data_IF_148288876646
#
_entry.id   IF_148288876646
#
_cell.length_a   1.000
_cell.length_b   1.000
_cell.length_c   1.000
_cell.angle_alpha   90.00
_cell.angle_beta   90.00
_cell.angle_gamma   90.00
#
_symmetry.space_group_name_H-M   'P 1'
#
loop_
_entity.id
_entity.type
_entity.pdbx_description
1 polymer ?
#
# COMPACT_ATOMS: atom_id res chain seq x y z
N UNK A 1 -24.20 27.60 0.76
CA UNK A 1 -24.48 27.77 -1.14
C UNK A 1 -22.96 27.39 -1.39
N UNK A 2 -22.63 26.59 -2.25
CA UNK A 2 -21.42 25.99 -2.44
C UNK A 2 -20.36 27.05 -3.56
N UNK A 3 -19.28 27.06 -2.88
CA UNK A 3 -18.51 27.60 -4.06
C UNK A 3 -18.43 27.01 -5.11
N UNK A 4 -18.38 27.20 -6.67
CA UNK A 4 -18.06 26.82 -7.68
C UNK A 4 -17.56 27.58 -8.13
N UNK A 5 -15.48 26.94 -8.35
CA UNK A 5 -14.57 27.15 -9.30
C UNK A 5 -15.24 27.07 -11.13
N UNK A 6 -15.59 28.20 -11.76
CA UNK A 6 -16.01 28.62 -12.88
C UNK A 6 -14.40 28.39 -13.47
N UNK A 7 -14.36 27.51 -14.53
CA UNK A 7 -13.44 27.56 -15.72
C UNK A 7 -13.37 27.93 -16.87
N UNK A 8 -13.33 29.27 -16.89
CA UNK A 8 -13.61 29.83 -18.28
C UNK A 8 -12.77 29.48 -19.62
N UNK A 9 -12.92 28.54 -20.41
CA UNK A 9 -12.48 28.18 -21.56
C UNK A 9 -13.00 29.49 -22.42
N UNK A 10 -12.32 30.37 -23.19
CA UNK A 10 -12.50 31.67 -24.51
C UNK A 10 -11.59 30.95 -25.20
N UNK A 11 -12.00 30.62 -25.95
CA UNK A 11 -11.51 30.08 -27.70
C UNK A 11 -11.37 30.96 -28.53
N UNK A 12 -10.68 31.75 -28.98
CA UNK A 12 -10.20 32.98 -29.87
C UNK A 12 -9.29 32.47 -30.64
N UNK A 13 -9.77 32.74 -32.02
CA UNK A 13 -8.91 31.76 -33.24
C UNK A 13 -7.72 32.45 -33.80
N UNK A 14 -6.82 31.99 -34.04
CA UNK A 14 -5.24 32.45 -34.45
C UNK A 14 -5.48 33.65 -35.26
N UNK A 15 -4.45 34.64 -35.11
CA UNK A 15 -3.92 35.67 -36.16
C UNK A 15 -2.77 36.33 -35.49
N UNK A 16 -1.80 35.78 -35.57
CA UNK A 16 -0.75 37.17 -35.65
C UNK A 16 0.06 38.14 -34.66
N UNK A 17 1.27 37.57 -34.78
CA UNK A 17 2.20 38.29 -33.38
C UNK A 17 2.00 38.27 -32.04
N UNK A 18 3.27 37.86 -31.61
CA UNK A 18 4.15 37.80 -30.25
C UNK A 18 4.53 36.60 -29.94
N UNK A 19 5.30 35.37 -29.77
CA UNK A 19 5.31 34.83 -28.84
C UNK A 19 5.08 35.25 -27.41
N UNK A 20 3.97 34.87 -26.89
CA UNK A 20 3.56 34.92 -25.40
C UNK A 20 4.60 33.76 -24.86
N UNK A 21 5.82 34.16 -24.26
CA UNK A 21 6.60 32.94 -23.35
C UNK A 21 5.59 33.01 -21.80
N UNK A 22 4.97 31.49 -21.58
CA UNK A 22 4.77 31.01 -20.68
C UNK A 22 5.75 31.23 -19.81
N UNK A 23 5.79 31.93 -19.15
CA UNK A 23 6.53 32.04 -17.91
C UNK A 23 6.31 30.79 -16.74
N UNK A 24 6.65 29.97 -16.70
CA UNK A 24 6.68 29.38 -15.34
C UNK A 24 6.71 29.80 -14.14
N UNK A 25 6.63 29.46 -12.77
CA UNK A 25 6.64 30.55 -11.72
C UNK A 25 8.44 30.39 -11.27
N UNK A 26 9.02 30.55 -11.45
CA UNK A 26 10.30 30.77 -11.37
C UNK A 26 10.73 30.64 -9.84
N UNK A 27 11.43 29.33 -9.48
CA UNK A 27 11.64 29.35 -7.87
C UNK A 27 12.84 30.24 -7.82
N UNK A 28 12.13 30.73 -6.82
CA UNK A 28 12.61 32.09 -6.62
C UNK A 28 13.55 32.29 -5.02
N UNK A 29 14.65 31.53 -5.13
CA UNK A 29 16.04 32.36 -4.57
C UNK A 29 17.57 31.72 -5.45
N UNK A 30 18.26 32.47 -5.23
CA UNK A 30 19.51 32.80 -6.14
C UNK A 30 20.79 31.79 -5.63
N UNK A 31 20.23 31.03 -4.70
CA UNK A 31 21.53 30.44 -4.44
C UNK A 31 20.56 28.75 -3.73
N UNK A 32 19.60 28.35 -3.94
CA UNK A 32 18.98 27.35 -4.06
C UNK A 32 19.25 26.63 -4.97
N UNK A 33 20.71 25.76 -5.09
CA UNK A 33 20.95 24.68 -6.19
C UNK A 33 19.50 23.61 -5.98
N UNK A 34 18.28 23.14 -6.85
CA UNK A 34 18.18 22.05 -7.29
C UNK A 34 18.58 21.29 -8.04
N UNK A 35 19.94 20.59 -8.02
CA UNK A 35 20.69 19.87 -8.29
C UNK A 35 20.68 18.75 -8.27
N UNK A 36 20.22 17.67 -9.39
CA UNK A 36 19.77 16.55 -9.20
C UNK A 36 19.21 15.51 -10.59
N UNK A 37 19.79 14.80 -11.24
CA UNK A 37 19.54 14.24 -12.74
C UNK A 37 18.10 13.48 -12.11
N UNK A 38 17.52 13.69 -12.82
CA UNK A 38 15.41 14.05 -12.03
C UNK A 38 15.13 12.65 -12.32
N UNK A 39 15.88 11.21 -12.05
CA UNK A 39 15.57 10.13 -12.75
C UNK A 39 15.38 8.57 -11.90
N UNK A 40 16.30 8.82 -10.85
CA UNK A 40 16.74 7.89 -9.83
C UNK A 40 16.18 8.52 -7.97
N UNK A 41 15.95 9.33 -7.92
CA UNK A 41 15.46 9.66 -6.57
C UNK A 41 13.60 10.12 -6.35
N UNK A 42 12.93 9.50 -5.74
CA UNK A 42 11.64 9.65 -5.75
C UNK A 42 10.96 10.57 -5.03
N UNK A 43 10.64 11.36 -5.85
CA UNK A 43 10.29 12.97 -5.65
C UNK A 43 9.47 13.34 -4.75
N UNK A 44 9.79 13.08 -3.38
CA UNK A 44 8.63 13.41 -2.86
C UNK A 44 8.51 14.82 -1.81
N UNK A 45 7.84 15.48 -2.49
CA UNK A 45 7.54 17.12 -1.86
C UNK A 45 6.50 16.50 -0.95
N UNK A 46 6.58 17.10 0.34
CA UNK A 46 5.54 16.88 0.99
C UNK A 46 4.87 17.88 1.57
N UNK A 47 4.00 18.13 1.40
CA UNK A 47 2.86 19.30 2.38
C UNK A 47 2.39 18.62 3.42
N UNK A 48 2.88 19.61 4.64
CA UNK A 48 2.84 19.45 6.20
C UNK A 48 2.32 20.98 6.81
N UNK A 49 1.25 21.55 7.33
CA UNK A 49 1.00 22.61 7.91
C UNK A 49 1.37 23.99 6.94
N UNK A 50 1.07 23.53 5.83
CA UNK A 50 0.62 24.88 4.36
C UNK A 50 2.36 24.75 4.52
N UNK A 51 3.34 24.08 4.37
CA UNK A 51 4.62 24.34 4.22
C UNK A 51 4.75 23.13 2.80
N UNK A 52 5.93 23.09 2.33
CA UNK A 52 6.27 22.75 1.06
C UNK A 52 7.70 21.79 2.11
N UNK A 53 8.06 20.84 2.17
CA UNK A 53 8.83 19.58 2.19
C UNK A 53 9.72 19.00 1.99
N UNK A 54 11.25 19.13 1.08
CA UNK A 54 11.95 18.78 0.44
C UNK A 54 13.32 18.35 0.64
N UNK A 55 13.67 17.50 -0.29
CA UNK A 55 15.45 17.59 -0.51
C UNK A 55 15.94 18.78 -1.09
N UNK A 56 16.64 19.51 -0.55
CA UNK A 56 17.26 20.46 -1.30
C UNK A 56 18.94 20.82 -0.60
N UNK A 57 19.61 21.22 -1.52
CA UNK A 57 21.41 21.12 -1.35
C UNK A 57 21.75 22.56 -1.09
N UNK A 58 22.67 22.77 -0.54
CA UNK A 58 23.41 23.73 -0.83
C UNK A 58 24.98 23.67 -0.77
N UNK A 59 26.32 24.50 -1.20
CA UNK A 59 27.44 23.98 -0.88
C UNK A 59 28.06 24.18 0.23
N UNK A 60 27.79 24.10 1.10
CA UNK A 60 28.33 23.72 2.92
C UNK A 60 27.92 22.36 3.09
N UNK A 61 26.43 22.64 2.93
CA UNK A 61 25.78 21.27 3.91
C UNK A 61 25.58 20.05 3.04
N UNK A 62 25.49 19.99 1.71
CA UNK A 62 25.04 19.40 0.57
C UNK A 62 23.95 19.25 0.85
N UNK A 63 23.20 18.31 0.12
CA UNK A 63 21.13 18.01 0.45
C UNK A 63 21.04 17.23 1.82
N UNK A 64 19.78 18.06 1.92
CA UNK A 64 19.68 17.91 3.72
C UNK A 64 17.96 18.71 3.55
N UNK A 65 17.23 18.30 4.58
CA UNK A 65 15.84 18.41 4.45
C UNK A 65 15.71 20.17 4.63
N UNK A 66 14.67 20.89 3.72
CA UNK A 66 14.24 21.64 3.48
C UNK A 66 13.10 22.19 3.29
N UNK A 67 12.16 23.22 3.81
CA UNK A 67 11.23 23.89 3.75
C UNK A 67 11.14 25.32 3.17
N UNK A 68 9.63 25.54 2.70
CA UNK A 68 9.45 26.71 2.10
C UNK A 68 8.25 26.95 2.55
N UNK A 69 7.17 28.45 2.40
CA UNK A 69 6.57 28.88 2.50
C UNK A 69 5.57 29.03 1.30
N UNK A 70 6.46 28.84 0.23
CA UNK A 70 6.47 29.70 -1.23
C UNK A 70 7.22 30.89 -1.36
N UNK A 71 7.70 31.24 -0.71
CA UNK A 71 8.71 32.55 -0.66
C UNK A 71 10.18 32.14 -0.70
N UNK A 72 10.51 33.04 -1.12
CA UNK A 72 12.34 33.30 -0.79
C UNK A 72 12.29 33.12 0.73
N UNK A 73 12.23 33.73 1.15
CA UNK A 73 12.80 34.34 2.46
C UNK A 73 12.04 33.38 3.74
N UNK A 74 10.99 32.42 2.85
CA UNK A 74 10.27 31.41 3.50
C UNK A 74 10.94 30.27 3.49
N UNK A 75 11.91 30.39 2.46
CA UNK A 75 12.48 28.92 1.99
C UNK A 75 14.15 28.76 2.73
N UNK A 76 14.45 27.51 3.46
CA UNK A 76 15.31 27.41 4.46
C UNK A 76 15.30 25.80 4.60
N UNK A 77 17.11 25.80 4.69
CA UNK A 77 17.26 24.59 5.37
C UNK A 77 16.76 24.17 6.69
N UNK A 78 15.99 23.22 7.29
CA UNK A 78 15.34 23.00 8.74
C UNK A 78 16.81 22.54 9.54
N UNK A 79 17.32 21.72 9.23
CA UNK A 79 18.39 21.11 9.74
C UNK A 79 19.28 20.73 8.82
N UNK A 80 20.62 20.81 9.16
CA UNK A 80 22.05 19.77 8.70
C UNK A 80 21.68 18.01 9.61
N UNK A 81 21.32 16.97 9.14
CA UNK A 81 21.07 15.34 9.76
C UNK A 81 22.41 15.04 9.29
N UNK A 82 23.24 15.09 8.49
CA UNK A 82 24.42 14.66 7.97
C UNK A 82 25.58 15.96 8.31
N UNK A 83 25.94 15.70 9.06
CA UNK A 83 27.43 16.40 8.98
C UNK A 83 28.51 15.94 8.23
N UNK A 84 28.79 17.02 7.13
CA UNK A 84 29.56 16.85 5.75
C UNK A 84 29.57 15.65 5.07
N UNK A 85 28.07 15.17 4.75
CA UNK A 85 27.74 14.65 3.63
C UNK A 85 26.46 14.65 2.91
N UNK A 86 25.95 14.14 2.03
CA UNK A 86 24.69 13.84 1.99
C UNK A 86 23.37 13.32 2.24
N UNK A 87 22.39 13.95 2.92
CA UNK A 87 21.09 13.03 3.19
C UNK A 87 20.38 12.33 2.23
N UNK A 88 20.21 10.69 2.35
CA UNK A 88 19.28 10.78 1.61
C UNK A 88 17.75 10.37 2.50
N UNK A 89 17.03 11.43 2.34
CA UNK A 89 15.44 11.42 3.13
C UNK A 89 14.16 10.35 2.36
N UNK A 90 14.08 9.85 3.82
CA UNK A 90 12.53 9.43 3.57
C UNK A 90 11.42 10.25 4.68
N UNK A 91 10.55 10.97 4.06
CA UNK A 91 9.70 10.74 4.63
C UNK A 91 7.99 9.94 4.87
N UNK A 92 7.85 9.81 6.44
CA UNK A 92 6.87 9.06 6.60
C UNK A 92 5.55 9.93 6.34
N UNK A 93 4.35 9.74 5.29
CA UNK A 93 2.96 9.97 5.87
C UNK A 93 2.84 9.82 6.70
N UNK A 94 2.42 10.37 7.81
CA UNK A 94 1.63 10.31 9.15
C UNK A 94 0.73 11.35 9.61
N UNK A 95 -0.08 10.75 10.57
CA UNK A 95 -1.44 12.08 11.29
C UNK A 95 -0.61 12.07 12.23
N UNK A 96 0.74 12.38 12.27
CA UNK A 96 1.29 13.07 13.55
C UNK A 96 1.52 14.35 13.64
N UNK A 97 1.71 15.14 14.77
CA UNK A 97 1.12 16.87 14.98
C UNK A 97 2.20 17.24 14.23
N UNK A 98 3.51 15.52 14.23
CA UNK A 98 4.64 16.23 13.93
C UNK A 98 5.01 15.46 12.31
N UNK A 99 5.86 16.00 11.30
CA UNK A 99 6.38 15.10 10.45
C UNK A 99 7.59 14.74 10.82
N UNK A 100 7.44 13.17 10.47
CA UNK A 100 8.50 11.85 11.12
C UNK A 100 9.02 11.61 9.57
N UNK A 101 10.49 11.59 9.82
CA UNK A 101 11.62 11.35 8.21
C UNK A 101 12.49 10.32 9.06
N UNK A 102 13.27 9.90 8.10
CA UNK A 102 14.33 9.11 8.50
C UNK A 102 15.30 9.66 7.29
N UNK A 103 16.46 9.56 7.73
CA UNK A 103 17.85 10.09 7.19
C UNK A 103 18.93 8.92 6.92
N UNK A 104 19.64 8.64 6.32
CA UNK A 104 20.58 7.73 5.68
C UNK A 104 21.95 9.12 5.18
N UNK A 105 22.84 8.81 5.96
CA UNK A 105 24.31 9.13 5.70
C UNK A 105 25.00 8.52 4.15
N UNK A 106 26.31 8.98 3.96
CA UNK A 106 26.84 8.17 2.58
C UNK A 106 27.01 6.77 3.16
N UNK A 107 27.43 6.25 4.08
CA UNK A 107 28.36 5.15 4.81
C UNK A 107 26.70 4.55 4.90
N UNK A 108 25.19 4.70 4.44
CA UNK A 108 24.39 3.80 5.17
C UNK A 108 23.44 3.66 6.48
N UNK A 109 24.26 4.55 7.53
CA UNK A 109 24.03 4.79 8.69
C UNK A 109 22.60 6.21 9.15
N UNK A 110 22.18 5.35 9.25
CA UNK A 110 20.71 5.71 9.62
C UNK A 110 20.08 6.35 11.16
N UNK A 111 19.43 7.57 10.90
CA UNK A 111 18.37 8.03 12.03
C UNK A 111 17.16 7.97 11.63
N UNK A 112 16.21 8.29 12.72
CA UNK A 112 14.70 8.93 12.81
C UNK A 112 14.50 10.36 13.41
N UNK A 113 13.87 11.12 12.89
CA UNK A 113 13.92 12.78 13.21
C UNK A 113 12.50 12.91 12.80
N UNK A 114 11.95 13.55 13.98
CA UNK A 114 10.77 14.55 13.68
C UNK A 114 10.88 16.37 13.48
N UNK A 115 10.23 16.97 12.94
CA UNK A 115 10.39 18.21 13.14
C UNK A 115 8.31 18.82 13.00
N UNK A 116 7.85 19.73 13.62
CA UNK A 116 6.85 20.60 13.45
C UNK A 116 6.98 21.96 12.40
N UNK A 117 7.83 21.86 11.77
CA UNK A 117 8.37 22.93 10.36
C UNK A 117 9.12 24.25 11.12
N UNK A 118 9.61 24.01 12.24
CA UNK A 118 11.27 24.85 12.59
C UNK A 118 12.60 24.51 12.97
N UNK A 119 13.33 25.09 12.67
CA UNK A 119 14.55 24.87 13.17
C UNK A 119 14.89 24.14 14.50
N UNK A 120 14.00 24.84 15.38
CA UNK A 120 14.50 24.27 17.00
C UNK A 120 13.56 22.82 17.30
N UNK A 121 12.65 22.88 16.51
CA UNK A 121 11.05 21.45 16.63
C UNK A 121 11.86 20.58 15.65
N UNK A 122 13.02 20.86 15.08
CA UNK A 122 13.41 19.67 14.23
C UNK A 122 14.81 18.81 15.22
N UNK A 123 14.13 17.42 15.25
CA UNK A 123 14.95 17.16 16.56
C UNK A 123 15.13 15.35 16.42
N UNK A 124 15.96 14.87 16.56
CA UNK A 124 16.54 13.28 16.56
C UNK A 124 15.83 12.86 17.35
N UNK A 125 14.85 11.51 16.90
CA UNK A 125 14.33 10.30 17.84
C UNK A 125 15.35 9.49 17.85
N UNK A 126 15.71 9.04 16.98
CA UNK A 126 17.03 7.65 17.43
C UNK A 126 17.99 8.03 16.17
N UNK A 127 18.81 7.06 16.75
CA UNK A 127 20.19 6.33 15.89
C UNK A 127 19.74 4.93 15.08
N UNK A 128 18.57 5.05 13.97
CA UNK A 128 18.27 3.30 13.89
C UNK A 128 17.85 4.08 11.65
N UNK A 129 18.58 2.83 11.51
CA UNK A 129 18.38 2.74 10.55
C UNK A 129 16.81 2.04 9.84
N UNK A 130 16.70 2.47 9.40
CA UNK A 130 14.92 2.49 8.85
C UNK A 130 15.07 1.87 7.07
N UNK A 131 14.28 0.23 7.80
CA UNK A 131 14.65 -0.65 6.59
C UNK A 131 13.22 0.04 5.63
N UNK A 132 11.87 -0.56 6.79
CA UNK A 132 10.67 -0.67 5.67
C UNK A 132 9.72 -0.11 6.88
N UNK A 133 9.16 0.86 6.51
CA UNK A 133 7.92 1.98 7.69
C UNK A 133 6.32 1.41 7.13
N UNK A 134 5.67 1.65 8.48
CA UNK A 134 4.28 1.97 8.59
C UNK A 134 3.43 2.82 9.27
N UNK A 135 2.93 3.48 8.75
CA UNK A 135 2.29 4.72 9.08
C UNK A 135 0.18 4.35 9.13
N UNK A 136 -0.09 3.89 10.11
CA UNK A 136 -1.59 4.14 9.70
C UNK A 136 -2.64 5.05 9.59
N UNK A 137 -2.84 5.28 8.56
CA UNK A 137 -3.88 6.29 8.36
C UNK A 137 -5.33 5.53 8.68
N UNK A 138 -5.93 6.88 9.35
CA UNK A 138 -7.55 6.60 10.05
C UNK A 138 -8.39 6.17 8.53
N UNK A 139 -8.36 4.87 8.35
CA UNK A 139 -9.31 3.80 7.64
C UNK A 139 -10.47 3.43 8.39
N UNK A 140 -11.44 4.11 8.73
CA UNK A 140 -12.41 3.84 9.28
C UNK A 140 -12.26 4.25 11.16
N UNK A 141 -13.68 4.14 11.58
CA UNK A 141 -13.90 5.02 12.71
C UNK A 141 -12.75 4.03 14.24
N UNK A 142 -12.36 2.96 13.49
CA UNK A 142 -11.66 1.88 14.90
C UNK A 142 -10.70 1.45 14.45
N UNK A 143 -9.32 2.20 13.60
CA UNK A 143 -7.95 2.24 13.85
C UNK A 143 -7.55 3.48 14.88
N UNK A 144 -8.42 3.95 15.35
CA UNK A 144 -7.92 5.17 15.79
C UNK A 144 -6.95 4.69 17.19
N UNK A 145 -7.10 3.78 18.03
CA UNK A 145 -6.11 3.13 19.02
C UNK A 145 -4.40 3.32 18.44
N UNK A 146 -4.37 2.82 17.09
CA UNK A 146 -3.30 3.13 16.50
C UNK A 146 -2.62 4.42 15.87
N UNK A 147 -3.88 5.24 15.65
CA UNK A 147 -3.21 6.51 14.99
C UNK A 147 -2.41 7.27 15.65
N UNK A 148 -1.86 7.87 15.71
CA UNK A 148 -0.37 8.95 15.56
C UNK A 148 0.24 7.80 16.29
N UNK A 149 0.90 6.71 15.86
CA UNK A 149 1.83 5.72 15.88
C UNK A 149 2.32 5.30 14.67
N UNK A 150 3.73 5.11 14.21
CA UNK A 150 4.28 4.94 13.28
C UNK A 150 4.91 3.19 14.16
N UNK A 151 4.94 2.29 13.21
CA UNK A 151 5.35 0.96 13.45
C UNK A 151 6.31 0.64 12.01
N UNK A 152 7.79 0.28 12.64
CA UNK A 152 8.60 0.56 11.24
C UNK A 152 9.40 -0.93 11.56
N UNK A 153 10.14 -1.17 10.60
CA UNK A 153 11.44 -2.41 10.51
C UNK A 153 12.94 -1.35 10.93
N UNK A 154 13.82 -1.69 11.89
CA UNK A 154 14.66 -0.51 12.28
C UNK A 154 15.77 -1.27 12.93
N UNK A 155 16.93 -1.23 12.61
CA UNK A 155 18.43 -1.42 12.48
C UNK A 155 19.24 -0.86 13.26
N UNK A 156 19.39 -0.69 14.47
CA UNK A 156 20.37 0.29 15.57
C UNK A 156 21.62 -0.21 15.19
N UNK A 157 21.97 -0.85 14.63
CA UNK A 157 23.59 -1.62 14.39
C UNK A 157 23.75 -2.49 15.55
N UNK A 158 23.17 -2.84 16.44
CA UNK A 158 23.22 -3.83 17.81
C UNK A 158 22.41 -5.07 17.36
N UNK A 159 21.30 -5.05 17.28
CA UNK A 159 20.05 -5.98 17.42
C UNK A 159 19.59 -6.70 15.64
N UNK A 160 20.55 -5.97 14.44
CA UNK A 160 19.88 -6.13 13.66
C UNK A 160 18.32 -5.63 13.27
N UNK A 161 17.41 -5.65 12.44
CA UNK A 161 16.37 -4.77 11.68
C UNK A 161 15.00 -5.49 12.56
N UNK A 162 14.79 -5.31 13.89
CA UNK A 162 13.94 -5.53 14.97
C UNK A 162 12.55 -4.60 14.08
N UNK A 163 11.47 -4.61 15.42
CA UNK A 163 10.35 -4.11 15.29
C UNK A 163 10.18 -2.60 16.24
N UNK A 164 10.32 -1.60 15.88
CA UNK A 164 10.41 -0.69 16.44
C UNK A 164 9.14 0.51 16.32
N UNK A 165 9.27 1.35 17.08
CA UNK A 165 7.48 1.92 17.01
C UNK A 165 7.98 3.56 17.33
N UNK A 166 7.79 4.35 16.96
CA UNK A 166 7.12 6.42 17.42
C UNK A 166 6.27 6.64 17.31
N UNK A 167 5.85 7.38 18.65
CA UNK A 167 5.18 8.55 18.37
C UNK A 167 5.51 10.01 17.88
N UNK A 168 6.34 10.14 17.30
CA UNK A 168 7.05 11.48 16.60
C UNK A 168 8.15 12.24 18.49
N UNK A 169 8.21 11.09 19.19
CA UNK A 169 9.11 11.80 20.27
C UNK A 169 10.10 11.13 20.56
N UNK A 170 11.48 11.16 20.92
CA UNK A 170 12.29 10.49 21.42
C UNK A 170 12.01 9.75 22.50
N UNK A 171 10.89 9.69 23.25
CA UNK A 171 10.71 8.98 24.32
C UNK A 171 9.52 7.71 24.31
N UNK A 172 8.80 7.87 23.32
CA UNK A 172 7.63 7.16 22.45
C UNK A 172 8.72 6.76 21.35
N UNK A 173 10.11 6.79 21.12
CA UNK A 173 10.48 6.00 19.49
C UNK A 173 11.47 4.94 20.74
N UNK A 174 11.37 3.56 20.32
CA UNK A 174 11.88 2.25 20.73
C UNK A 174 11.71 1.13 20.36
N UNK A 175 12.56 0.66 20.26
CA UNK A 175 12.53 -1.08 19.88
C UNK A 175 11.20 -1.51 20.36
N UNK A 176 10.35 -2.61 19.74
CA UNK A 176 8.96 -3.04 20.91
C UNK A 176 9.66 -4.05 21.22
N UNK A 177 10.38 -5.50 20.73
CA UNK A 177 10.96 -5.96 21.34
C UNK A 177 12.24 -6.99 20.39
N UNK A 178 13.34 -7.35 20.90
CA UNK A 178 14.07 -8.05 20.02
C UNK A 178 13.92 -9.72 19.60
N UNK A 179 13.08 -9.88 18.72
CA UNK A 179 12.94 -10.94 17.94
C UNK A 179 13.63 -11.81 17.67
N UNK A 180 14.90 -11.33 17.23
CA UNK A 180 16.29 -12.07 16.56
C UNK A 180 16.97 -13.33 17.60
N UNK A 181 17.49 -14.19 16.99
CA UNK A 181 18.31 -15.15 17.64
C UNK A 181 19.56 -15.17 17.63
N UNK A 182 19.66 -14.83 16.42
CA UNK A 182 21.54 -14.47 16.06
C UNK A 182 21.14 -13.01 14.78
N UNK A 183 20.74 -12.63 15.25
CA UNK A 183 20.73 -11.08 14.27
C UNK A 183 19.39 -10.94 13.99
N UNK A 184 18.68 -9.83 13.20
CA UNK A 184 17.76 -9.01 12.97
C UNK A 184 16.69 -9.72 12.88
N UNK A 185 15.41 -10.03 13.31
CA UNK A 185 14.33 -10.87 13.05
C UNK A 185 13.68 -10.12 11.75
N UNK A 186 14.28 -9.47 10.77
CA UNK A 186 13.28 -8.78 9.31
C UNK A 186 12.14 -8.06 9.96
N UNK A 187 11.32 -7.30 10.52
CA UNK A 187 9.62 -7.65 10.10
C UNK A 187 9.72 -6.47 9.08
N UNK A 188 8.58 -6.86 8.30
CA UNK A 188 7.78 -6.35 6.54
C UNK A 188 6.85 -6.66 6.58
N UNK A 189 5.90 -6.43 5.90
CA UNK A 189 4.30 -6.30 5.27
C UNK A 189 3.61 -5.54 7.19
N UNK A 190 3.31 -4.69 7.71
CA UNK A 190 2.65 -3.94 8.37
C UNK A 190 1.78 -3.74 8.56
N UNK A 191 0.30 -4.22 8.97
CA UNK A 191 -1.06 -3.50 8.80
C UNK A 191 -1.21 -3.14 10.10
N UNK A 192 -2.70 -2.26 10.57
CA UNK A 192 -3.41 -2.26 11.62
C UNK A 192 -4.93 -3.27 12.05
N UNK A 193 -4.76 -4.17 12.30
CA UNK A 193 -5.78 -4.59 12.81
C UNK A 193 -6.87 -4.92 14.18
N UNK A 194 -7.89 -4.92 14.41
CA UNK A 194 -8.58 -5.15 15.94
C UNK A 194 -7.82 -4.14 16.85
N UNK A 195 -6.89 -2.87 16.67
CA UNK A 195 -6.63 -2.33 17.57
C UNK A 195 -4.88 -2.84 17.69
N UNK A 196 -4.46 -3.75 16.77
CA UNK A 196 -3.00 -3.60 16.88
C UNK A 196 -2.80 -4.00 15.56
N UNK A 197 -1.02 -3.75 15.96
CA UNK A 197 -0.54 -4.10 14.52
C UNK A 197 0.02 -5.33 14.67
N UNK A 198 -0.16 -5.88 13.21
CA UNK A 198 -0.02 -7.19 12.45
C UNK A 198 1.60 -7.16 11.43
N UNK A 199 2.33 -7.76 11.80
CA UNK A 199 3.69 -8.32 10.75
C UNK A 199 4.27 -9.26 10.88
N UNK A 200 4.95 -9.65 9.66
CA UNK A 200 5.78 -10.83 9.01
C UNK A 200 7.02 -10.33 9.57
N UNK A 201 7.59 -11.94 10.29
CA UNK A 201 9.14 -12.07 10.42
C UNK A 201 9.70 -12.49 9.27
N UNK A 202 11.05 -13.01 8.86
CA UNK A 202 11.51 -13.95 8.29
C UNK A 202 13.06 -13.80 8.88
N UNK A 203 13.11 -15.06 9.77
CA UNK A 203 14.23 -15.77 10.05
C UNK A 203 15.08 -16.07 8.74
N UNK A 204 16.44 -15.65 8.51
CA UNK A 204 17.50 -15.83 7.51
C UNK A 204 17.81 -17.41 7.55
N UNK A 205 17.08 -18.18 7.97
CA UNK A 205 17.19 -19.72 8.10
C UNK A 205 15.98 -20.68 8.46
N UNK A 206 15.79 -20.69 6.56
CA UNK A 206 14.72 -21.81 5.94
C UNK A 206 13.39 -21.53 5.80
N UNK A 207 13.24 -19.80 5.39
CA UNK A 207 12.23 -19.22 4.74
C UNK A 207 11.00 -19.13 5.54
N UNK A 208 10.91 -19.73 7.36
CA UNK A 208 9.58 -19.36 7.88
C UNK A 208 8.98 -18.11 7.91
N UNK A 209 8.83 -17.84 8.07
CA UNK A 209 7.81 -16.72 7.90
C UNK A 209 6.84 -16.68 9.03
N UNK A 210 7.16 -15.59 10.38
CA UNK A 210 6.43 -16.01 11.52
C UNK A 210 5.37 -14.42 11.37
N UNK A 211 3.90 -14.53 12.26
CA UNK A 211 3.05 -13.74 11.60
C UNK A 211 3.19 -13.14 12.99
N UNK A 212 3.36 -11.94 13.70
CA UNK A 212 3.43 -11.22 14.79
C UNK A 212 2.15 -10.12 15.10
N UNK A 213 1.44 -10.00 16.26
CA UNK A 213 0.59 -9.08 16.93
C UNK A 213 1.56 -8.28 17.77
N UNK A 214 1.50 -6.97 17.98
CA UNK A 214 1.58 -6.25 18.93
C UNK A 214 0.81 -5.10 19.22
N UNK A 215 -0.02 -4.41 20.54
CA UNK A 215 -0.30 -3.26 20.64
C UNK A 215 1.03 -1.83 20.66
N UNK A 216 2.21 -2.09 20.15
CA UNK A 216 3.19 -1.82 20.24
C UNK A 216 3.78 -0.97 21.58
N UNK A 217 3.64 -1.65 22.48
CA UNK A 217 4.14 -1.64 24.19
C UNK A 217 5.69 -2.47 24.23
N UNK A 218 6.18 -2.31 25.31
CA UNK A 218 7.55 -2.71 25.44
C UNK A 218 7.41 -4.29 25.72
N UNK A 219 7.96 -5.33 24.74
CA UNK A 219 7.87 -6.72 24.61
C UNK A 219 6.48 -7.00 24.79
N UNK A 220 5.75 -6.82 23.70
CA UNK A 220 4.10 -7.12 23.57
C UNK A 220 3.92 -8.31 22.37
N UNK A 221 5.36 -7.98 21.80
CA UNK A 221 4.61 -9.31 20.17
C UNK A 221 4.81 -10.60 20.56
N UNK A 222 3.47 -11.22 20.36
CA UNK A 222 3.02 -12.08 20.23
C UNK A 222 2.82 -12.78 18.84
N UNK A 223 3.16 -14.15 18.79
CA UNK A 223 2.80 -14.71 17.51
C UNK A 223 1.27 -15.11 17.69
N UNK A 224 0.96 -15.30 16.31
CA UNK A 224 -0.20 -15.47 15.76
C UNK A 224 -0.54 -16.42 15.35
N UNK A 225 0.69 -16.63 14.54
CA UNK A 225 0.50 -17.58 13.53
C UNK A 225 1.84 -18.19 13.02
N UNK A 226 2.21 -19.07 13.06
CA UNK A 226 3.89 -19.80 12.34
C UNK A 226 3.32 -21.41 11.57
N UNK A 227 3.82 -20.44 9.97
CA UNK A 227 3.96 -22.06 9.60
C UNK A 227 4.95 -23.15 10.12
N UNK A 228 4.92 -24.46 9.30
CA UNK A 228 5.71 -25.25 9.83
C UNK A 228 7.07 -24.96 9.13
N UNK A 229 6.93 -24.61 7.73
CA UNK A 229 7.51 -25.10 6.57
C UNK A 229 6.91 -24.08 4.95
N UNK A 230 6.46 -23.12 5.82
CA UNK A 230 5.94 -21.84 4.66
C UNK A 230 6.19 -20.71 4.85
N UNK A 231 5.77 -19.90 3.73
CA UNK A 231 5.83 -18.59 3.50
C UNK A 231 4.99 -17.96 4.10
N UNK A 232 4.22 -17.07 4.75
CA UNK A 232 3.43 -16.22 5.35
C UNK A 232 2.96 -14.76 4.61
N UNK A 233 2.33 -14.40 3.49
CA UNK A 233 2.14 -13.12 3.27
C UNK A 233 0.50 -12.78 4.13
N UNK A 234 0.65 -11.52 4.33
CA UNK A 234 -0.65 -10.80 4.67
C UNK A 234 -0.92 -10.10 3.83
N UNK A 235 -2.37 -9.52 3.53
CA UNK A 235 -3.16 -8.95 2.52
C UNK A 235 -4.05 -7.76 3.11
N UNK A 236 -4.14 -6.95 3.26
CA UNK A 236 -4.72 -5.87 3.60
C UNK A 236 -6.06 -5.67 2.51
N UNK A 237 -7.16 -6.51 2.48
CA UNK A 237 -8.28 -6.45 2.25
C UNK A 237 -9.42 -6.86 3.01
N UNK A 238 -9.69 -5.52 3.95
CA UNK A 238 -10.55 -5.55 4.87
C UNK A 238 -12.07 -6.37 4.67
N UNK A 239 -11.92 -7.19 6.09
CA UNK A 239 -13.30 -7.32 6.67
C UNK A 239 -13.13 -6.44 7.57
N UNK A 240 -14.46 -6.09 8.13
CA UNK A 240 -14.72 -4.86 9.57
C UNK A 240 -13.53 -5.50 10.86
N UNK A 241 -12.71 -4.34 11.05
CA UNK A 241 -11.58 -5.34 11.97
C UNK A 241 -10.80 -6.36 11.81
N UNK A 242 -11.08 -7.30 10.88
CA UNK A 242 -10.24 -8.11 10.08
C UNK A 242 -9.33 -7.94 9.25
N UNK A 243 -8.18 -9.08 8.61
CA UNK A 243 -7.50 -8.84 7.67
C UNK A 243 -7.34 -10.20 6.97
N UNK A 244 -7.55 -10.71 6.21
CA UNK A 244 -6.88 -11.80 5.47
C UNK A 244 -5.09 -12.70 5.47
N UNK A 245 -5.19 -13.43 5.70
CA UNK A 245 -3.81 -14.17 6.04
C UNK A 245 -3.60 -15.59 5.04
N UNK A 246 -2.21 -15.08 4.21
CA UNK A 246 -2.18 -16.05 3.32
C UNK A 246 -1.22 -16.84 3.54
N UNK A 247 -0.69 -18.24 3.49
CA UNK A 247 0.48 -19.11 3.54
C UNK A 247 0.52 -19.95 3.12
N UNK A 248 1.32 -19.91 2.53
CA UNK A 248 1.99 -21.01 1.24
C UNK A 248 2.75 -21.90 1.38
N UNK A 249 2.70 -23.02 1.67
CA UNK A 249 3.52 -24.17 2.20
C UNK A 249 4.16 -24.97 1.44
N UNK A 250 5.43 -25.26 1.21
CA UNK A 250 6.02 -26.59 0.70
C UNK A 250 6.51 -27.89 1.49
N UNK A 251 5.39 -29.62 0.93
CA UNK A 251 5.90 -30.38 1.35
C UNK A 251 7.16 -30.62 0.88
N UNK A 252 8.38 -30.84 2.05
CA UNK A 252 9.74 -31.13 1.32
C UNK A 252 9.90 -32.98 1.20
N UNK A 253 8.60 -33.00 1.11
CA UNK A 253 8.47 -34.87 1.15
C UNK A 253 7.95 -35.06 -0.21
N UNK A 254 6.84 -34.16 -0.59
CA UNK A 254 6.30 -34.58 -1.70
C UNK A 254 6.43 -33.77 -3.04
N UNK A 255 7.01 -32.58 -2.54
CA UNK A 255 7.49 -31.70 -2.96
C UNK A 255 6.65 -31.03 -4.52
N UNK A 256 5.28 -30.94 -3.03
CA UNK A 256 3.82 -29.94 -3.75
C UNK A 256 4.10 -28.93 -2.74
N UNK A 257 3.32 -27.88 -2.83
CA UNK A 257 2.64 -26.67 -2.47
C UNK A 257 1.29 -26.60 -2.54
N UNK A 258 0.57 -25.55 -0.89
CA UNK A 258 -0.48 -26.02 -0.90
C UNK A 258 -0.83 -24.42 0.01
N UNK A 259 -2.17 -23.88 -0.07
CA UNK A 259 -2.22 -22.65 0.04
C UNK A 259 -3.33 -23.16 1.67
N UNK A 260 -3.03 -22.25 2.48
CA UNK A 260 -3.87 -21.87 3.72
C UNK A 260 -4.54 -20.72 3.78
N UNK A 261 -5.52 -20.25 3.60
CA UNK A 261 -6.20 -18.49 4.10
C UNK A 261 -6.34 -18.98 4.96
N UNK A 262 -6.40 -17.73 6.01
CA UNK A 262 -7.12 -17.61 7.46
C UNK A 262 -7.56 -15.93 7.64
N UNK A 263 -8.44 -15.67 8.51
CA UNK A 263 -8.60 -14.23 8.82
C UNK A 263 -8.37 -14.32 10.61
N UNK A 264 -7.65 -13.29 10.43
CA UNK A 264 -6.98 -12.95 11.55
C UNK A 264 -7.84 -11.34 12.22
N UNK A 265 -8.38 -11.33 13.41
CA UNK A 265 -8.53 -9.98 14.34
C UNK A 265 -7.34 -9.73 14.85
N UNK A 266 -5.89 -9.90 14.74
CA UNK A 266 -4.69 -9.72 15.28
C UNK A 266 -4.26 -10.48 16.71
N UNK A 267 -5.30 -11.29 17.03
CA UNK A 267 -4.92 -12.47 18.22
C UNK A 267 -4.49 -13.58 17.86
N UNK A 268 -4.39 -14.45 18.41
CA UNK A 268 -3.65 -16.03 18.46
C UNK A 268 -5.22 -16.58 17.87
N UNK A 269 -6.28 -16.57 18.92
CA UNK A 269 -7.42 -16.89 19.04
C UNK A 269 -8.87 -16.88 17.99
N UNK A 270 -8.18 -15.57 17.56
CA UNK A 270 -9.31 -15.07 16.26
C UNK A 270 -8.55 -15.42 14.96
N UNK A 271 -7.53 -15.81 15.21
CA UNK A 271 -6.71 -15.93 13.36
C UNK A 271 -7.34 -17.43 13.23
N UNK A 272 -8.29 -18.01 12.67
CA UNK A 272 -8.81 -19.02 11.64
C UNK A 272 -8.31 -19.20 10.42
N UNK A 273 -7.98 -20.67 10.08
CA UNK A 273 -8.26 -20.83 8.78
C UNK A 273 -9.70 -20.94 7.89
N UNK A 274 -10.09 -19.85 6.98
CA UNK A 274 -11.14 -20.18 6.19
C UNK A 274 -10.94 -21.27 5.25
N UNK A 275 -10.09 -21.06 4.86
CA UNK A 275 -9.74 -22.26 3.25
C UNK A 275 -8.29 -23.04 3.38
N UNK A 276 -8.73 -23.87 2.97
CA UNK A 276 -7.06 -24.83 2.52
C UNK A 276 -7.12 -25.85 3.59
N UNK A 277 -8.02 -26.00 4.80
CA UNK A 277 -7.24 -26.67 5.98
C UNK A 277 -6.83 -28.26 5.39
N UNK A 278 -7.42 -28.70 4.35
CA UNK A 278 -7.37 -29.98 4.42
C UNK A 278 -5.98 -30.53 3.50
N UNK A 279 -5.12 -29.01 2.91
CA UNK A 279 -4.23 -29.02 2.40
C UNK A 279 -3.74 -29.43 0.91
N UNK A 280 -5.47 -29.77 0.79
CA UNK A 280 -5.32 -29.97 -1.14
C UNK A 280 -5.33 -28.71 -2.30
N UNK A 281 -5.68 -27.72 -1.45
CA UNK A 281 -5.78 -25.76 -1.79
C UNK A 281 -4.12 -25.43 -2.61
N UNK A 282 -4.45 -25.61 -4.18
CA UNK A 282 -3.22 -25.21 -4.71
C UNK A 282 -3.36 -23.62 -5.26
N UNK A 283 -2.36 -23.05 -5.47
CA UNK A 283 -2.67 -21.51 -6.20
C UNK A 283 -2.51 -20.41 -5.21
N UNK A 284 -1.78 -19.50 -5.72
CA UNK A 284 -2.16 -18.18 -5.13
C UNK A 284 -2.78 -17.40 -5.14
N UNK A 285 -4.09 -17.13 -4.12
CA UNK A 285 -4.89 -15.79 -4.52
C UNK A 285 -4.50 -14.01 -4.74
N UNK A 286 -5.30 -14.04 -5.46
CA UNK A 286 -4.82 -12.71 -6.57
C UNK A 286 -5.58 -11.59 -6.88
N UNK A 287 -5.89 -10.60 -7.34
CA UNK A 287 -7.38 -10.17 -7.49
C UNK A 287 -7.95 -9.79 -6.30
N UNK A 288 -7.76 -9.23 -5.13
CA UNK A 288 -8.44 -9.10 -4.65
C UNK A 288 -9.93 -7.49 -5.14
N UNK A 289 -10.80 -8.08 -4.26
CA UNK A 289 -12.28 -6.85 -3.93
C UNK A 289 -12.79 -7.04 -3.47
N UNK A 290 -13.98 -6.35 -2.82
CA UNK A 290 -14.76 -6.09 -1.65
C UNK A 290 -15.90 -5.55 -1.94
N UNK A 291 -17.17 -6.24 -2.25
CA UNK A 291 -18.48 -5.93 -1.85
C UNK A 291 -19.16 -5.77 -0.44
N UNK A 292 -20.03 -4.95 -0.21
CA UNK A 292 -20.26 -4.96 1.11
C UNK A 292 -19.30 -5.70 2.03
N UNK A 293 -19.68 -6.78 2.70
CA UNK A 293 -18.54 -7.34 3.57
C UNK A 293 -18.25 -9.02 3.35
N UNK A 294 -18.04 -8.76 1.60
CA UNK A 294 -17.63 -9.76 1.39
C UNK A 294 -16.44 -9.35 0.58
N UNK A 295 -15.28 -10.28 1.22
CA UNK A 295 -14.22 -10.25 -0.06
C UNK A 295 -14.25 -11.33 -0.98
N UNK A 296 -13.62 -10.60 -2.42
CA UNK A 296 -13.95 -11.78 -3.60
C UNK A 296 -12.41 -11.72 -3.83
N UNK A 297 -11.84 -12.89 -4.27
CA UNK A 297 -10.36 -13.08 -4.68
C UNK A 297 -10.24 -14.10 -5.54
N UNK A 298 -9.29 -14.31 -6.18
CA UNK A 298 -8.91 -15.70 -7.68
C UNK A 298 -7.56 -16.16 -6.95
N UNK A 299 -8.21 -17.65 -6.88
CA UNK A 299 -6.79 -18.58 -6.71
C UNK A 299 -6.47 -19.10 -7.81
N UNK A 300 -5.22 -18.37 -8.41
CA UNK A 300 -4.55 -18.71 -9.62
C UNK A 300 -3.35 -19.59 -9.52
N UNK A 301 -3.44 -20.92 -10.08
CA UNK A 301 -2.48 -21.82 -10.71
C UNK A 301 -2.16 -21.47 -12.20
N UNK A 302 -1.45 -21.85 -13.05
CA UNK A 302 -0.74 -21.27 -13.80
C UNK A 302 -1.66 -21.22 -15.12
N UNK A 303 -2.73 -22.05 -15.11
CA UNK A 303 -3.78 -22.37 -15.86
C UNK A 303 -4.94 -21.93 -15.64
N UNK A 304 -5.69 -21.84 -14.69
CA UNK A 304 -7.01 -22.03 -14.53
C UNK A 304 -7.37 -20.83 -12.94
N UNK A 305 -7.57 -19.99 -12.68
CA UNK A 305 -8.29 -19.21 -12.09
C UNK A 305 -9.59 -18.93 -11.28
N UNK A 306 -9.74 -19.50 -10.22
CA UNK A 306 -11.08 -19.81 -9.62
C UNK A 306 -11.57 -18.73 -8.35
N UNK A 307 -12.61 -17.92 -8.86
CA UNK A 307 -13.18 -17.05 -8.31
C UNK A 307 -13.82 -17.32 -7.14
N UNK A 308 -13.53 -16.90 -5.85
CA UNK A 308 -13.76 -17.21 -4.52
C UNK A 308 -14.64 -16.25 -4.02
N UNK A 309 -15.75 -16.32 -2.85
CA UNK A 309 -16.02 -15.15 -2.23
C UNK A 309 -16.04 -15.66 -0.23
N UNK A 310 -15.60 -14.74 0.29
CA UNK A 310 -15.74 -14.93 1.85
C UNK A 310 -16.23 -13.52 2.53
N UNK A 311 -17.03 -14.16 3.64
CA UNK A 311 -17.23 -13.17 4.40
C UNK A 311 -16.71 -13.30 5.58
N UNK A 312 -15.64 -13.51 5.65
CA UNK A 312 -14.64 -14.13 7.05
C UNK A 312 -14.89 -15.34 7.81
N UNK A 313 -16.02 -16.60 7.46
CA UNK A 313 -15.92 -17.54 8.02
C UNK A 313 -15.79 -18.94 7.09
N UNK A 314 -15.35 -19.40 7.44
CA UNK A 314 -15.36 -21.19 6.61
C UNK A 314 -16.61 -21.42 6.26
N UNK A 315 -17.77 -21.24 6.39
CA UNK A 315 -19.05 -21.47 6.31
C UNK A 315 -19.64 -21.06 5.57
N UNK A 316 -18.98 -19.20 5.27
CA UNK A 316 -19.61 -18.20 4.04
C UNK A 316 -18.38 -18.05 3.02
N UNK A 317 -17.27 -18.83 2.99
CA UNK A 317 -15.98 -19.06 1.97
C UNK A 317 -16.38 -20.53 0.92
N UNK A 318 -16.78 -20.07 -0.18
CA UNK A 318 -17.36 -20.64 -1.36
C UNK A 318 -16.93 -20.11 -2.74
N UNK A 319 -16.98 -21.07 -3.67
CA UNK A 319 -16.46 -21.11 -4.93
C UNK A 319 -17.82 -20.66 -5.44
N UNK A 320 -17.58 -19.41 -5.75
CA UNK A 320 -18.59 -18.62 -6.81
C UNK A 320 -18.32 -18.98 -8.61
N UNK A 321 -17.41 -19.03 -9.01
CA UNK A 321 -17.37 -19.50 -10.33
C UNK A 321 -15.89 -20.57 -10.50
N UNK A 322 -16.26 -21.39 -11.74
CA UNK A 322 -14.69 -22.12 -11.88
C UNK A 322 -14.67 -21.71 -13.80
N UNK A 323 -14.12 -21.35 -13.94
CA UNK A 323 -13.56 -20.54 -15.48
C UNK A 323 -12.77 -21.68 -15.92
N UNK A 324 -13.17 -22.68 -17.38
CA UNK A 324 -11.89 -23.24 -17.65
C UNK A 324 -10.50 -22.61 -18.42
N UNK A 325 -11.08 -21.28 -18.25
CA UNK A 325 -9.97 -20.18 -18.76
C UNK A 325 -9.34 -19.21 -17.81
N UNK A 326 -10.23 -20.04 -16.86
CA UNK A 326 -9.37 -18.29 -15.29
C UNK A 326 -10.14 -16.89 -15.46
N UNK A 327 -10.29 -16.51 -14.41
CA UNK A 327 -10.54 -15.02 -14.06
C UNK A 327 -9.20 -14.72 -14.04
N UNK A 328 -8.92 -12.99 -14.70
CA UNK A 328 -7.89 -12.80 -15.20
C UNK A 328 -7.52 -11.62 -14.28
N UNK A 329 -9.05 -10.97 -14.41
CA UNK A 329 -9.14 -9.35 -13.60
C UNK A 329 -10.46 -9.42 -12.77
N UNK A 330 -10.86 -8.89 -11.45
CA UNK A 330 -12.19 -8.68 -10.98
C UNK A 330 -11.99 -7.14 -10.46
N UNK A 331 -13.33 -6.66 -10.72
CA UNK A 331 -13.71 -5.31 -10.63
C UNK A 331 -14.67 -5.49 -9.94
N UNK A 332 -14.75 -4.26 -8.77
CA UNK A 332 -15.75 -4.20 -8.29
C UNK A 332 -16.55 -2.96 -9.01
N UNK A 333 -17.79 -2.49 -9.05
CA UNK A 333 -17.82 -1.11 -9.56
C UNK A 333 -19.53 -0.95 -9.16
N UNK A 334 -20.15 -0.43 -8.49
CA UNK A 334 -21.16 -0.23 -8.30
C UNK A 334 -21.77 -1.68 -7.76
N UNK A 335 -21.60 -2.00 -6.55
CA UNK A 335 -21.64 -3.24 -5.66
C UNK A 335 -22.07 -4.20 -6.72
N UNK A 336 -21.38 -4.45 -7.90
CA UNK A 336 -20.84 -5.88 -8.77
C UNK A 336 -19.75 -5.96 -9.44
N UNK A 337 -19.74 -6.88 -9.39
CA UNK A 337 -18.42 -7.52 -9.96
C UNK A 337 -18.50 -7.64 -11.45
N UNK A 338 -17.62 -6.86 -11.97
CA UNK A 338 -17.12 -7.56 -13.53
C UNK A 338 -15.60 -8.42 -13.52
N UNK A 339 -15.89 -8.81 -14.18
CA UNK A 339 -14.68 -9.79 -14.40
C UNK A 339 -14.76 -10.59 -15.83
N UNK A 340 -13.43 -11.02 -16.18
CA UNK A 340 -13.44 -11.87 -17.87
C UNK A 340 -12.20 -13.19 -17.75
N UNK A 341 -13.05 -14.14 -18.42
CA UNK A 341 -12.28 -15.55 -18.73
C UNK A 341 -11.51 -15.41 -19.56
N UNK A 342 -10.31 -15.68 -19.94
CA UNK A 342 -9.25 -16.20 -20.57
C UNK A 342 -10.43 -16.86 -22.19
N UNK A 343 -11.20 -17.34 -21.94
CA UNK A 343 -11.71 -18.13 -23.22
C UNK A 343 -13.30 -18.27 -22.85
N UNK A 344 -14.01 -17.74 -21.35
CA UNK A 344 -15.11 -18.29 -21.31
C UNK A 344 -15.85 -16.69 -21.20
N UNK A 345 -15.57 -15.83 -21.77
CA UNK A 345 -16.15 -14.42 -22.04
C UNK A 345 -16.04 -13.43 -20.50
N UNK A 346 -17.01 -12.53 -21.06
CA UNK A 346 -17.16 -11.74 -19.80
C UNK A 346 -18.13 -12.16 -18.88
N UNK A 347 -17.94 -11.18 -17.79
CA UNK A 347 -19.00 -11.92 -16.29
C UNK A 347 -19.22 -10.49 -15.84
N UNK A 348 -20.45 -10.09 -15.42
CA UNK A 348 -21.23 -9.35 -14.59
C UNK A 348 -21.88 -10.25 -13.32
N UNK A 349 -21.56 -10.03 -12.40
CA UNK A 349 -22.21 -10.77 -11.40
C UNK A 349 -22.81 -9.50 -9.84
N UNK A 350 -23.84 -10.17 -8.88
CA UNK A 350 -23.90 -9.42 -7.61
C UNK A 350 -23.88 -9.98 -6.65
N UNK A 351 -22.30 -10.77 -7.01
CA UNK A 351 -22.14 -11.80 -5.37
C UNK A 351 -22.43 -12.65 -5.31
N UNK A 352 -23.54 -13.19 -6.10
CA UNK A 352 -24.21 -14.28 -5.79
C UNK A 352 -23.92 -15.20 -7.58
N UNK A 353 -24.24 -16.92 -7.26
CA UNK A 353 -24.09 -17.68 -8.40
C UNK A 353 -25.00 -17.58 -9.08
N UNK A 354 -26.32 -17.02 -8.70
CA UNK A 354 -27.56 -16.79 -9.65
C UNK A 354 -27.87 -15.52 -10.02
N UNK A 355 -27.56 -14.71 -9.87
CA UNK A 355 -26.75 -13.41 -10.13
C UNK A 355 -26.09 -13.04 -10.70
N UNK A 356 -25.01 -14.29 -11.28
CA UNK A 356 -24.07 -13.79 -12.30
C UNK A 356 -24.58 -14.41 -13.90
N UNK A 357 -23.92 -13.04 -14.44
CA UNK A 357 -24.59 -13.82 -16.14
C UNK A 357 -23.08 -13.67 -16.75
N UNK A 358 -22.90 -13.93 -18.25
CA UNK A 358 -22.20 -13.32 -18.98
C UNK A 358 -22.66 -12.15 -19.87
N UNK A 359 -22.08 -10.95 -20.28
CA UNK A 359 -22.15 -9.49 -20.85
C UNK A 359 -22.68 -10.22 -21.93
N UNK A 360 -22.38 -10.90 -22.73
CA UNK A 360 -22.80 -11.39 -24.20
C UNK A 360 -24.13 -12.12 -24.44
N UNK A 361 -24.81 -12.60 -22.99
CA UNK A 361 -25.78 -12.83 -23.52
C UNK A 361 -26.94 -11.39 -22.86
N UNK A 362 -26.26 -10.47 -22.76
CA UNK A 362 -27.28 -9.42 -22.57
C UNK A 362 -26.63 -7.89 -23.51
N UNK A 363 -25.85 -8.16 -24.31
CA UNK A 363 -25.23 -7.28 -25.21
C UNK A 363 -25.54 -8.00 -26.57
N UNK A 364 -26.32 -7.21 -28.10
CA UNK A 364 -26.36 -7.44 -28.98
C UNK A 364 -24.83 -8.00 -29.71
N UNK A 365 -23.77 -6.91 -29.38
CA UNK A 365 -22.59 -6.92 -29.77
C UNK A 365 -21.68 -8.05 -29.02
N UNK A 366 -20.64 -8.44 -29.42
CA UNK A 366 -19.26 -9.13 -28.73
C UNK A 366 -18.59 -7.62 -27.67
N UNK A 367 -18.72 -8.08 -26.42
CA UNK A 367 -18.00 -7.27 -25.49
C UNK A 367 -16.89 -8.10 -25.23
N UNK A 368 -15.56 -7.12 -25.35
CA UNK A 368 -14.21 -7.79 -24.80
C UNK A 368 -13.88 -6.74 -23.29
N UNK A 369 -13.32 -7.13 -22.29
CA UNK A 369 -13.09 -6.55 -21.18
C UNK A 369 -11.50 -7.03 -20.92
N UNK A 370 -10.48 -6.88 -21.66
CA UNK A 370 -9.20 -7.11 -21.17
C UNK A 370 -8.54 -5.78 -20.73
N UNK A 371 -9.33 -4.65 -21.10
CA UNK A 371 -8.77 -3.28 -20.23
C UNK A 371 -10.03 -2.49 -20.27
N UNK A 372 -10.19 -2.37 -19.05
CA UNK A 372 -11.09 -1.34 -17.93
C UNK A 372 -10.53 0.00 -17.55
N UNK A 373 -11.26 1.01 -17.04
CA UNK A 373 -10.98 1.83 -16.38
C UNK A 373 -12.36 2.27 -15.87
N UNK A 374 -12.44 3.30 -14.24
CA UNK A 374 -13.58 3.79 -13.81
C UNK A 374 -13.14 5.29 -13.56
N UNK A 375 -14.12 6.16 -14.35
CA UNK A 375 -13.94 7.42 -14.15
C UNK A 375 -15.06 8.38 -14.71
N UNK A 376 -15.60 9.22 -13.41
CA UNK A 376 -16.63 9.84 -13.08
C UNK A 376 -17.79 8.95 -13.44
N UNK A 377 -17.52 8.01 -11.98
CA UNK A 377 -18.78 6.78 -11.40
C UNK A 377 -19.02 5.96 -12.59
N UNK A 378 -18.71 6.01 -14.10
CA UNK A 378 -18.88 5.06 -15.44
C UNK A 378 -17.70 3.84 -15.35
N UNK A 379 -18.68 2.78 -15.57
CA UNK A 379 -17.22 1.71 -16.37
C UNK A 379 -17.06 1.53 -17.50
N UNK A 380 -15.54 1.92 -17.93
CA UNK A 380 -15.76 1.87 -19.47
C UNK A 380 -14.96 0.94 -20.06
N UNK A 381 -15.04 0.17 -21.17
CA UNK A 381 -14.21 -1.43 -21.37
C UNK A 381 -13.80 -1.11 -22.90
N UNK A 382 -13.04 -1.62 -22.85
CA UNK A 382 -12.18 -1.46 -24.78
C UNK A 382 -12.81 -2.81 -25.63
N UNK A 383 -13.05 -3.23 -26.46
CA UNK A 383 -14.03 -3.85 -27.47
C UNK A 383 -12.82 -3.84 -28.37
N UNK A 384 -12.18 -5.09 -29.23
CA UNK A 384 -11.45 -5.36 -30.16
C UNK A 384 -13.06 -5.81 -31.29
N UNK A 385 -13.11 -4.89 -32.00
CA UNK A 385 -13.71 -5.17 -33.12
C UNK A 385 -12.52 -5.93 -34.22
N UNK A 386 -13.16 -7.01 -34.79
CA UNK A 386 -12.91 -7.65 -36.22
C UNK A 386 -12.20 -6.40 -37.50
N UNK A 387 -10.84 -6.24 -37.55
CA UNK A 387 -10.58 -4.91 -38.28
C UNK A 387 -9.55 -4.64 -37.54
N UNK A 388 -9.58 -4.08 -35.92
CA UNK A 388 -8.27 -3.53 -35.21
C UNK A 388 -9.16 -2.00 -35.26
N UNK A 389 -10.41 -1.72 -34.95
CA UNK A 389 -11.17 -0.58 -34.60
C UNK A 389 -11.25 -0.95 -33.09
N UNK A 390 -10.68 -0.10 -31.60
CA UNK A 390 -10.87 0.09 -31.01
C UNK A 390 -12.00 0.86 -30.38
N UNK A 391 -13.28 0.59 -30.02
CA UNK A 391 -14.28 0.74 -29.69
C UNK A 391 -14.58 0.56 -27.82
N UNK A 392 -14.74 1.83 -27.80
CA UNK A 392 -15.27 2.08 -25.77
C UNK A 392 -16.55 2.00 -25.62
N UNK A 393 -16.89 0.88 -24.53
CA UNK A 393 -18.57 0.84 -24.37
C UNK A 393 -18.15 1.36 -23.07
N UNK A 394 -19.49 1.80 -22.26
CA UNK A 394 -19.85 2.72 -21.23
C UNK A 394 -21.16 1.56 -20.41
N UNK A 395 -20.95 1.16 -19.70
CA UNK A 395 -21.63 0.64 -18.50
C UNK A 395 -22.27 1.88 -17.66
N UNK A 396 -23.53 1.85 -16.90
CA UNK A 396 -24.28 2.35 -15.92
C UNK A 396 -24.78 1.31 -14.62
N UNK A 397 -24.30 0.27 -15.07
CA UNK A 397 -24.51 -0.95 -13.78
C UNK A 397 -25.68 -1.81 -13.94
N UNK A 398 -26.82 -0.98 -15.26
CA UNK A 398 -27.85 -1.66 -15.58
C UNK A 398 -27.70 -2.94 -16.40
N UNK A 399 -28.76 -3.64 -16.63
CA UNK A 399 -29.15 -4.92 -17.97
C UNK A 399 -28.94 -4.17 -19.04
N UNK A 400 -29.62 -3.03 -19.49
CA UNK A 400 -30.04 -2.48 -20.38
C UNK A 400 -28.56 -1.33 -20.90
#
# INVERSE_FOLDING_TARGET
MKNIIIILIVLIPFGLFGQAEFVEPELVSSEVFIKGNFNNLHNQKYIFKDKIYFMGADATHGSELWVSDGTPQGTYMLKDCTPNGNSELYIFKTNLNNLVFSVKDENGKGSLWATDGTKAGTIQLANVTVQVAYAPLPKAQELKENCGKIIFSGDDGVHGSEPWITDGTPGGTYMIQDLGVDGGSNPWFFESVGGKFVFTTNQNVGFKSVIWSTDGSKNSCNRIFQGNDGQSDIIDVGLESQLLVINSFSDPITNTGYTLISVTDGTLEGTIPILGQDKTLTGFPVNFTRIKNEVYFNLSNSWNNVLYVTDGNEKGTEKLLETNAGVVDVVNWNDKLFYHGNSDGNFISDGTKEGTFEINELTDEPVYFEEYFIMDDKLYFGDYADEGIFSIWVSDGTKE
#
